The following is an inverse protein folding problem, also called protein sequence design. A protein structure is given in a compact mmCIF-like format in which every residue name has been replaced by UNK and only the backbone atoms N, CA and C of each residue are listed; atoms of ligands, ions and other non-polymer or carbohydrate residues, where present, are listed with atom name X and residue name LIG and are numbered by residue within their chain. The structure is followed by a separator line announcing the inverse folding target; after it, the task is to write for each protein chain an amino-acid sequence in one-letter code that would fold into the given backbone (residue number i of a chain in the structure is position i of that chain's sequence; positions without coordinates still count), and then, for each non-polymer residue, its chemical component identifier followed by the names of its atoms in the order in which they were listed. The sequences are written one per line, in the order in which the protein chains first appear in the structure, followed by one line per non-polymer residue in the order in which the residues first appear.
data_IF_503139776339
#
_entry.id   IF_503139776339
#
_cell.length_a   1.000
_cell.length_b   1.000
_cell.length_c   1.000
_cell.angle_alpha   90.00
_cell.angle_beta   90.00
_cell.angle_gamma   90.00
#
_symmetry.space_group_name_H-M   'P 1'
#
loop_
_entity.id
_entity.type
_entity.pdbx_description
1 polymer ?
#
# COMPACT_ATOMS: atom_id res chain seq x y z
N UNK A 1 -20.82 24.21 6.29
CA UNK A 1 -20.06 24.11 7.73
C UNK A 1 -18.85 23.19 7.37
N UNK A 2 -19.49 21.61 7.55
CA UNK A 2 -18.51 20.47 7.04
C UNK A 2 -17.88 20.37 6.26
N UNK A 3 -18.41 20.44 5.21
CA UNK A 3 -17.36 20.42 4.09
C UNK A 3 -16.21 21.20 3.53
N UNK A 4 -16.40 21.98 4.42
CA UNK A 4 -15.21 23.33 4.51
C UNK A 4 -14.21 23.13 5.45
N UNK A 5 -14.62 22.40 6.90
CA UNK A 5 -13.55 21.87 7.60
C UNK A 5 -13.03 21.10 7.40
N UNK A 6 -13.67 19.75 6.28
CA UNK A 6 -12.79 18.90 5.82
C UNK A 6 -11.58 19.05 4.34
N UNK A 7 -12.18 20.20 3.55
CA UNK A 7 -11.30 20.69 2.67
C UNK A 7 -9.88 21.12 3.81
N UNK A 8 -10.24 22.30 4.79
CA UNK A 8 -9.21 22.85 5.25
C UNK A 8 -7.91 21.78 6.17
N UNK A 9 -8.87 20.35 6.56
CA UNK A 9 -8.12 19.43 6.90
C UNK A 9 -7.02 18.89 5.69
N UNK A 10 -7.16 18.31 4.87
CA UNK A 10 -7.05 17.78 3.49
C UNK A 10 -6.08 19.22 3.42
N UNK A 11 -6.01 20.05 2.87
CA UNK A 11 -4.83 21.14 2.74
C UNK A 11 -3.90 20.78 3.30
N UNK A 12 -4.13 20.99 4.68
CA UNK A 12 -3.32 20.91 5.90
C UNK A 12 -2.48 19.59 5.95
N UNK A 13 -3.12 18.28 5.74
CA UNK A 13 -2.21 17.36 5.76
C UNK A 13 -1.68 17.53 4.15
N UNK A 14 -2.20 17.36 3.38
CA UNK A 14 -1.29 17.76 2.21
C UNK A 14 -0.35 18.52 1.97
N UNK A 15 -0.21 19.41 3.03
CA UNK A 15 1.21 20.39 3.26
C UNK A 15 2.21 19.57 4.00
N UNK A 16 1.71 18.76 5.10
CA UNK A 16 2.86 18.29 6.29
C UNK A 16 3.36 16.66 5.43
N UNK A 17 2.40 16.31 4.90
CA UNK A 17 2.75 14.97 3.15
C UNK A 17 3.78 15.81 2.60
N UNK A 18 3.77 16.59 1.89
CA UNK A 18 5.06 17.32 1.05
C UNK A 18 5.91 17.63 2.23
N UNK A 19 5.82 18.32 3.29
CA UNK A 19 7.08 18.16 3.93
C UNK A 19 8.11 16.99 4.47
N UNK A 20 6.99 16.06 4.49
CA UNK A 20 7.58 14.48 5.03
C UNK A 20 8.33 14.12 3.85
N UNK A 21 7.52 14.17 2.22
CA UNK A 21 8.23 13.66 1.38
C UNK A 21 9.78 14.54 1.19
N UNK A 22 9.88 16.38 1.00
CA UNK A 22 11.15 16.42 1.92
C UNK A 22 12.16 16.12 2.42
N UNK A 23 11.68 15.44 3.63
CA UNK A 23 12.13 15.22 4.63
C UNK A 23 12.83 13.65 4.50
N UNK A 24 12.20 12.52 3.39
CA UNK A 24 12.88 11.50 3.19
C UNK A 24 13.59 11.90 1.87
N UNK A 25 13.19 12.81 0.98
CA UNK A 25 14.55 12.99 0.23
C UNK A 25 15.74 13.36 0.32
N UNK A 26 15.69 14.55 1.76
CA UNK A 26 16.76 14.35 2.11
C UNK A 26 17.66 13.76 3.34
N UNK A 27 16.99 12.25 3.30
CA UNK A 27 17.05 10.98 3.89
C UNK A 27 16.68 11.21 5.25
N UNK A 28 16.37 12.59 6.21
CA UNK A 28 16.25 12.49 6.89
C UNK A 28 15.17 11.15 7.71
N UNK A 29 14.46 10.76 6.78
CA UNK A 29 13.30 9.50 7.30
C UNK A 29 12.94 8.63 6.34
N UNK A 30 12.77 7.80 7.13
CA UNK A 30 11.71 6.76 6.15
C UNK A 30 10.63 7.15 5.91
N UNK A 31 9.47 7.34 4.91
CA UNK A 31 8.02 7.72 4.34
C UNK A 31 7.43 6.56 4.36
N UNK A 32 6.95 5.96 4.78
CA UNK A 32 5.51 4.68 4.29
C UNK A 32 3.87 5.18 4.55
N UNK A 33 3.78 4.56 3.32
CA UNK A 33 2.21 4.86 3.44
C UNK A 33 1.73 3.36 3.25
N UNK A 34 0.95 3.48 4.16
CA UNK A 34 0.08 2.03 4.73
C UNK A 34 -1.57 1.71 4.29
N UNK A 35 -1.81 0.61 3.81
CA UNK A 35 -3.41 0.47 3.51
C UNK A 35 -4.02 -0.88 3.32
N UNK A 36 -4.97 -1.26 3.16
CA UNK A 36 -5.31 -2.49 3.10
C UNK A 36 -6.11 -2.80 1.67
N UNK A 37 -5.89 -3.61 1.12
CA UNK A 37 -6.41 -3.79 -0.52
C UNK A 37 -6.62 -5.49 -0.27
N UNK A 38 -7.64 -5.88 -1.37
CA UNK A 38 -7.95 -7.40 -1.68
C UNK A 38 -7.79 -7.23 -3.12
N UNK A 39 -7.87 -8.64 -3.51
CA UNK A 39 -7.67 -9.64 -4.68
C UNK A 39 -8.16 -10.62 -4.81
N UNK A 40 -9.56 -11.03 -6.02
CA UNK A 40 -9.80 -11.78 -6.06
C UNK A 40 -9.69 -13.41 -7.13
N UNK A 41 -10.04 -14.37 -6.76
CA UNK A 41 -9.83 -15.28 -7.49
C UNK A 41 -10.39 -14.69 -9.25
N UNK A 42 -11.45 -14.42 -9.07
CA UNK A 42 -11.76 -13.96 -10.40
C UNK A 42 -11.02 -12.95 -10.93
N UNK A 43 -11.12 -12.67 -12.77
CA UNK A 43 -9.86 -11.56 -13.68
C UNK A 43 -10.58 -10.49 -12.82
N UNK A 44 -9.52 -9.74 -12.59
CA UNK A 44 -9.50 -8.09 -12.59
C UNK A 44 -9.26 -7.84 -14.37
N UNK A 45 -10.55 -7.09 -14.76
CA UNK A 45 -10.73 -6.62 -15.92
C UNK A 45 -10.04 -5.51 -16.09
N UNK A 46 -8.78 -5.22 -17.18
CA UNK A 46 -8.37 -4.20 -17.76
C UNK A 46 -8.70 -4.13 -18.98
N UNK A 47 -8.32 -2.29 -19.42
CA UNK A 47 -8.59 -2.24 -21.14
C UNK A 47 -7.22 -2.22 -21.78
N UNK A 48 -7.71 -3.59 -22.78
CA UNK A 48 -6.51 -3.88 -23.62
C UNK A 48 -6.42 -3.86 -24.98
N UNK A 49 -5.09 -3.97 -25.59
CA UNK A 49 -4.90 -3.28 -26.77
C UNK A 49 -5.33 -4.92 -27.58
N UNK A 50 -6.45 -4.94 -29.02
CA UNK A 50 -6.08 -6.18 -29.49
C UNK A 50 -6.41 -6.11 -30.84
N UNK A 51 -6.64 -7.03 -31.66
CA UNK A 51 -7.24 -7.28 -32.77
C UNK A 51 -8.23 -7.07 -33.32
N UNK A 52 -9.06 -6.50 -34.16
CA UNK A 52 -10.78 -6.02 -34.20
C UNK A 52 -11.44 -7.55 -34.61
N UNK A 53 -12.01 -8.19 -33.77
CA UNK A 53 -12.55 -9.68 -33.87
C UNK A 53 -12.13 -10.15 -33.01
N UNK A 54 -10.88 -9.71 -32.08
CA UNK A 54 -10.46 -11.38 -31.14
C UNK A 54 -11.67 -11.02 -30.11
N UNK A 55 -11.72 -12.34 -29.63
CA UNK A 55 -12.18 -12.99 -28.34
C UNK A 55 -11.44 -12.32 -27.30
N UNK A 56 -11.99 -11.65 -26.22
CA UNK A 56 -11.27 -11.10 -25.19
C UNK A 56 -11.92 -11.73 -24.01
N UNK A 57 -12.80 -12.52 -23.97
CA UNK A 57 -13.60 -13.34 -22.70
C UNK A 57 -12.51 -14.01 -22.17
N UNK A 58 -12.75 -13.66 -20.65
CA UNK A 58 -11.52 -14.27 -19.67
C UNK A 58 -12.92 -15.21 -18.53
N UNK A 59 -12.79 -16.26 -18.42
CA UNK A 59 -13.17 -17.29 -17.86
C UNK A 59 -12.92 -17.22 -16.38
N UNK A 60 -14.67 -16.79 -15.87
CA UNK A 60 -14.66 -16.52 -14.50
C UNK A 60 -15.73 -17.61 -13.76
N UNK A 61 -15.41 -18.69 -13.44
CA UNK A 61 -15.91 -20.03 -13.52
C UNK A 61 -16.32 -19.99 -11.88
N UNK A 62 -17.47 -20.24 -11.04
CA UNK A 62 -17.98 -20.47 -9.78
C UNK A 62 -18.10 -19.21 -8.87
N UNK A 63 -18.14 -19.56 -7.80
CA UNK A 63 -18.20 -17.86 -6.85
C UNK A 63 -16.62 -17.70 -6.50
N UNK A 64 -16.45 -16.10 -6.71
CA UNK A 64 -14.89 -15.64 -6.37
C UNK A 64 -14.63 -15.78 -5.10
N UNK A 65 -13.17 -16.02 -4.56
CA UNK A 65 -12.65 -16.06 -3.24
C UNK A 65 -11.98 -14.56 -3.46
N UNK A 66 -11.69 -14.40 -2.21
CA UNK A 66 -10.59 -13.28 -1.96
C UNK A 66 -9.40 -13.62 -1.55
N UNK A 67 -8.31 -12.87 -1.52
CA UNK A 67 -7.18 -12.76 -0.62
C UNK A 67 -7.00 -10.96 -0.30
N UNK A 68 -7.12 -11.46 0.91
CA UNK A 68 -7.07 -9.57 2.00
C UNK A 68 -4.91 -9.80 1.36
N UNK A 69 -4.70 -8.23 1.15
CA UNK A 69 -3.43 -7.94 1.45
C UNK A 69 -3.45 -6.22 2.51
N UNK A 70 -2.13 -6.89 3.18
CA UNK A 70 -1.74 -5.37 4.51
C UNK A 70 -0.58 -5.06 3.47
N UNK A 71 -0.61 -3.78 3.29
CA UNK A 71 0.52 -3.54 2.43
C UNK A 71 1.51 -2.08 2.86
N UNK A 72 2.66 -1.65 2.61
CA UNK A 72 3.17 -0.86 2.94
C UNK A 72 4.03 -0.33 1.66
N UNK A 73 4.14 0.60 1.22
CA UNK A 73 4.68 1.51 0.40
C UNK A 73 5.84 2.43 0.99
N UNK A 74 7.21 1.56 0.76
CA UNK A 74 7.91 2.40 1.14
C UNK A 74 8.30 3.46 0.04
N UNK A 75 8.01 5.25 0.14
CA UNK A 75 7.95 5.84 -0.85
C UNK A 75 9.11 5.86 -1.67
N UNK A 76 10.11 6.49 -1.25
CA UNK A 76 11.18 6.68 -1.33
C UNK A 76 12.13 5.32 -1.98
N UNK A 77 12.05 4.31 -1.14
CA UNK A 77 12.66 3.30 -2.34
C UNK A 77 11.91 2.37 -3.21
N UNK A 78 10.76 2.75 -3.37
CA UNK A 78 10.02 3.20 -4.07
C UNK A 78 8.75 1.33 -4.15
N UNK A 79 8.98 0.89 -3.12
CA UNK A 79 9.05 -0.50 -2.61
C UNK A 79 7.60 -1.15 -2.28
N UNK A 80 6.77 -1.81 -2.67
CA UNK A 80 5.67 -2.40 -1.75
C UNK A 80 6.09 -3.93 -1.17
N UNK A 81 5.66 -3.51 0.12
CA UNK A 81 5.84 -4.55 1.19
C UNK A 81 4.53 -5.25 1.41
N UNK A 82 4.04 -6.49 1.10
CA UNK A 82 2.50 -7.43 1.10
C UNK A 82 2.53 -8.12 2.32
N UNK A 83 1.78 -8.54 3.28
CA UNK A 83 1.14 -9.65 3.72
C UNK A 83 0.21 -9.81 3.69
N UNK A 84 -0.57 -11.25 3.06
CA UNK A 84 -1.43 -11.56 2.65
C UNK A 84 -2.26 -12.64 3.49
N UNK A 85 -3.66 -12.80 3.94
CA UNK A 85 -4.46 -13.12 4.97
C UNK A 85 -5.32 -13.76 4.31
N UNK A 86 -6.65 -14.21 4.73
CA UNK A 86 -8.09 -14.31 4.72
C UNK A 86 -8.79 -13.33 4.96
N UNK A 87 -8.45 -12.58 5.59
CA UNK A 87 -9.63 -11.53 6.19
C UNK A 87 -8.73 -10.19 6.28
N UNK A 88 -9.11 -8.93 6.58
CA UNK A 88 -8.83 -7.97 7.08
C UNK A 88 -9.15 -7.34 8.53
N UNK A 89 -7.97 -7.44 9.62
CA UNK A 89 -8.09 -8.07 11.17
C UNK A 89 -6.90 -6.76 11.70
N UNK A 90 -7.15 -6.25 12.92
CA UNK A 90 -6.04 -5.56 13.59
C UNK A 90 -4.79 -6.56 13.44
N UNK A 91 -4.98 -7.55 13.87
CA UNK A 91 -3.84 -8.77 13.77
C UNK A 91 -2.98 -8.82 12.53
N UNK A 92 -3.60 -8.92 11.64
CA UNK A 92 -2.75 -8.93 9.83
C UNK A 92 -2.14 -7.21 9.95
N UNK A 93 -2.85 -6.60 10.31
CA UNK A 93 -1.66 -5.17 10.44
C UNK A 93 -0.77 -5.05 11.41
N UNK A 94 -0.80 -5.89 12.49
CA UNK A 94 0.06 -6.17 13.52
C UNK A 94 1.37 -6.99 12.58
N UNK A 95 0.79 -8.07 12.14
CA UNK A 95 1.34 -8.57 11.70
C UNK A 95 2.62 -8.00 10.58
N UNK A 96 1.92 -7.33 9.91
CA UNK A 96 2.73 -6.21 9.04
C UNK A 96 3.57 -5.31 9.98
N UNK A 97 3.02 -4.73 10.82
CA UNK A 97 4.38 -4.13 11.95
C UNK A 97 5.37 -5.15 12.63
N UNK A 98 5.09 -6.10 12.67
CA UNK A 98 6.40 -7.18 13.02
C UNK A 98 7.31 -6.96 12.01
N UNK A 99 6.55 -7.07 10.78
CA UNK A 99 7.60 -7.21 9.38
C UNK A 99 8.45 -6.16 9.71
N UNK A 100 7.87 -4.38 9.66
CA UNK A 100 8.63 -3.57 9.54
C UNK A 100 9.25 -3.38 10.05
N UNK A 101 9.33 -4.15 12.41
CA UNK A 101 10.47 -4.11 12.74
C UNK A 101 11.83 -5.07 12.62
N UNK A 102 12.02 -5.91 11.60
CA UNK A 102 12.72 -6.71 11.00
C UNK A 102 13.51 -5.67 9.80
N UNK A 103 12.41 -4.71 9.16
CA UNK A 103 13.52 -4.55 8.08
C UNK A 103 13.82 -2.69 8.47
N UNK A 104 12.77 -2.39 9.39
CA UNK A 104 13.11 -0.43 9.82
C UNK A 104 13.35 -0.20 11.14
N UNK A 105 13.32 -1.46 11.97
CA UNK A 105 13.04 -1.14 13.43
C UNK A 105 15.06 -1.48 13.85
N UNK A 106 15.01 -0.89 15.23
CA UNK A 106 16.29 -0.79 15.97
C UNK A 106 16.95 -1.77 15.73
N UNK A 107 18.18 -1.78 15.30
CA UNK A 107 19.21 -2.92 15.44
C UNK A 107 20.35 -2.52 16.42
N UNK A 108 21.38 -3.28 17.28
CA UNK A 108 22.43 -2.96 17.93
C UNK A 108 23.16 -2.68 17.16
N UNK A 109 24.34 -1.47 16.93
CA UNK A 109 25.30 -0.89 16.64
C UNK A 109 24.32 0.12 15.61
N UNK A 110 23.70 0.33 14.90
CA UNK A 110 23.39 0.83 13.78
C UNK A 110 22.40 2.09 14.04
N UNK A 111 22.86 3.02 13.67
CA UNK A 111 21.87 4.35 14.13
C UNK A 111 20.58 4.05 13.87
N UNK A 112 19.01 4.08 14.47
CA UNK A 112 18.47 3.88 13.92
C UNK A 112 17.91 5.14 12.74
N UNK A 113 17.17 5.07 11.50
CA UNK A 113 16.65 6.13 10.63
C UNK A 113 14.95 6.65 11.24
N UNK A 114 14.64 7.38 11.63
CA UNK A 114 13.14 7.32 11.73
C UNK A 114 12.54 7.33 10.93
N UNK A 115 11.06 6.54 11.32
CA UNK A 115 9.99 6.08 10.42
C UNK A 115 9.15 6.85 10.71
N UNK A 116 8.36 7.72 9.36
CA UNK A 116 6.71 8.18 9.67
C UNK A 116 6.00 7.14 8.66
N UNK A 117 5.28 6.29 9.39
CA UNK A 117 4.00 5.85 8.65
C UNK A 117 3.06 6.44 8.42
N UNK A 118 2.24 7.00 7.35
CA UNK A 118 1.17 7.10 7.16
C UNK A 118 0.10 6.47 6.61
N UNK A 119 -1.15 6.76 7.64
CA UNK A 119 -1.92 5.38 7.73
C UNK A 119 -3.81 6.20 7.64
N UNK A 120 -4.55 5.90 7.35
CA UNK A 120 -5.96 6.35 7.55
C UNK A 120 -6.60 5.71 8.38
N UNK A 121 -7.66 6.54 8.65
CA UNK A 121 -9.04 6.70 10.33
C UNK A 121 -9.29 4.98 10.71
N UNK A 122 -9.27 4.24 9.33
CA UNK A 122 -9.66 2.65 9.46
C UNK A 122 -10.04 2.33 11.03
N UNK A 123 -11.18 1.50 10.89
CA UNK A 123 -10.97 0.93 12.38
C UNK A 123 -10.08 -0.26 12.78
N UNK A 124 -9.49 -0.91 11.70
CA UNK A 124 -8.21 -1.78 11.85
C UNK A 124 -6.81 -1.04 12.40
N UNK A 125 -6.67 0.35 11.71
CA UNK A 125 -5.98 1.01 12.31
C UNK A 125 -6.18 1.76 13.09
N UNK A 126 -7.61 2.23 13.86
CA UNK A 126 -7.74 2.98 15.20
C UNK A 126 -8.07 1.24 16.13
N UNK A 127 -8.07 0.49 16.54
CA UNK A 127 -8.43 -0.94 17.32
C UNK A 127 -7.35 -1.09 18.17
N UNK A 128 -7.55 -0.94 19.61
CA UNK A 128 -6.67 -0.72 20.86
C UNK A 128 -6.03 -1.63 20.75
N UNK A 129 -5.56 -2.57 20.00
CA UNK A 129 -4.58 -3.67 19.96
C UNK A 129 -3.68 -2.89 18.70
N UNK A 130 -3.96 -1.96 18.07
CA UNK A 130 -3.21 -1.44 16.47
C UNK A 130 -2.66 -0.32 17.37
N UNK A 131 -3.13 0.12 18.06
CA UNK A 131 -2.66 1.72 18.89
C UNK A 131 -1.24 1.02 19.95
N UNK A 132 -1.91 0.19 20.63
CA UNK A 132 -1.14 -0.48 21.39
C UNK A 132 0.24 -0.77 20.87
N UNK A 133 -0.13 -1.44 19.72
CA UNK A 133 1.41 -1.68 18.73
C UNK A 133 2.25 -0.82 18.21
N UNK A 134 1.14 0.39 17.97
CA UNK A 134 2.01 1.40 17.21
C UNK A 134 2.69 2.30 18.43
N UNK A 135 2.32 2.30 19.51
CA UNK A 135 2.95 3.33 20.60
C UNK A 135 3.95 2.22 21.43
N UNK A 136 4.17 0.98 21.37
CA UNK A 136 5.52 -0.02 21.35
C UNK A 136 6.17 0.77 20.70
N UNK A 137 6.27 0.94 19.57
CA UNK A 137 7.22 1.95 18.12
C UNK A 137 7.41 2.88 18.25
N UNK A 138 6.92 4.23 19.44
CA UNK A 138 7.01 5.24 19.17
C UNK A 138 8.40 5.86 19.09
N UNK A 139 9.42 5.42 19.72
CA UNK A 139 10.88 5.45 20.02
C UNK A 139 11.67 5.50 18.65
N UNK A 140 11.02 4.83 17.37
CA UNK A 140 11.63 4.81 15.70
C UNK A 140 10.39 5.20 15.18
N UNK A 141 8.94 5.14 15.28
CA UNK A 141 7.99 5.07 14.41
C UNK A 141 6.92 6.08 14.68
N UNK A 142 6.40 6.70 14.05
CA UNK A 142 5.39 7.78 14.01
C UNK A 142 4.42 7.76 12.92
N UNK A 143 3.63 7.76 13.47
CA UNK A 143 1.92 8.18 12.79
C UNK A 143 1.87 9.46 12.12
N UNK A 144 1.51 9.22 11.03
CA UNK A 144 1.01 10.56 9.96
C UNK A 144 -0.73 9.86 9.65
N UNK A 145 -1.23 10.74 11.21
CA UNK A 145 -3.03 9.92 10.15
C UNK A 145 -3.34 10.85 8.70
N UNK A 146 -3.84 10.36 8.26
CA UNK A 146 -4.66 10.82 6.90
C UNK A 146 -6.43 11.55 7.40
N UNK A 147 -6.77 12.43 6.64
CA UNK A 147 -8.07 13.10 7.37
C UNK A 147 -9.15 12.14 7.04
N UNK A 148 -9.98 11.86 7.21
CA UNK A 148 -11.36 10.94 6.46
C UNK A 148 -11.71 11.42 5.26
N UNK A 149 -12.06 10.09 4.26
CA UNK A 149 -12.31 10.73 3.00
C UNK A 149 -11.36 11.03 2.09
N UNK A 150 -9.81 10.73 2.25
CA UNK A 150 -8.92 11.52 1.40
C UNK A 150 -7.92 10.25 0.95
N UNK A 151 -8.47 9.33 0.04
CA UNK A 151 -7.93 8.24 -0.40
C UNK A 151 -6.67 8.78 -1.58
N UNK A 152 -6.93 10.04 -1.92
CA UNK A 152 -5.68 11.31 -2.86
C UNK A 152 -4.23 11.22 -2.04
N UNK A 153 -4.83 10.99 -0.87
CA UNK A 153 -3.09 11.93 0.01
C UNK A 153 -2.41 10.69 0.55
N UNK A 154 -3.32 9.36 0.04
CA UNK A 154 -1.98 7.80 0.24
C UNK A 154 -2.11 7.42 -0.96
N UNK A 155 -0.72 7.57 -0.96
CA UNK A 155 0.26 6.96 -2.66
C UNK A 155 0.29 5.62 -2.76
N UNK A 156 -0.04 4.72 -1.74
CA UNK A 156 -0.38 3.36 -1.69
C UNK A 156 -1.49 3.26 -2.86
N UNK A 157 -2.76 4.29 -2.50
CA UNK A 157 -3.54 3.43 -3.67
C UNK A 157 -3.29 3.22 -5.21
N UNK A 158 -2.46 4.14 -5.73
CA UNK A 158 -2.13 4.30 -6.79
C UNK A 158 -0.89 3.07 -7.15
N UNK A 159 -0.48 2.61 -6.15
CA UNK A 159 0.03 1.24 -6.37
C UNK A 159 -0.59 -0.14 -6.38
N UNK A 160 -1.51 0.04 -4.99
CA UNK A 160 -2.32 -0.49 -5.77
C UNK A 160 -3.19 -0.87 -6.86
N UNK A 161 -3.95 -0.06 -7.50
CA UNK A 161 -4.61 0.30 -9.04
C UNK A 161 -3.16 -0.38 -9.96
N UNK A 162 -1.77 -0.17 -9.69
CA UNK A 162 -0.93 -0.91 -10.80
C UNK A 162 -0.59 -2.38 -10.43
N UNK A 163 -0.83 -2.35 -9.15
CA UNK A 163 -0.73 -4.47 -9.46
C UNK A 163 -2.03 -4.72 -10.10
N UNK A 164 -2.99 -4.32 -9.88
CA UNK A 164 -4.04 -4.89 -9.58
C UNK A 164 -4.53 -4.94 -11.66
N UNK A 165 -4.05 -3.82 -12.28
CA UNK A 165 -4.54 -3.62 -13.33
C UNK A 165 -3.48 -3.71 -14.70
N UNK A 166 -2.02 -4.52 -14.17
CA UNK A 166 -1.18 -4.47 -14.76
C UNK A 166 -0.56 -6.03 -14.63
N UNK A 167 -0.04 -6.53 -13.20
CA UNK A 167 -0.07 -7.89 -12.66
C UNK A 167 -0.89 -8.53 -12.48
N UNK A 168 -2.07 -8.70 -12.18
CA UNK A 168 -3.29 -9.59 -11.61
C UNK A 168 -4.18 -9.37 -12.75
N UNK A 169 -4.25 -8.39 -13.33
CA UNK A 169 -5.66 -8.34 -14.90
C UNK A 169 -5.18 -9.65 -15.66
N UNK A 170 -6.78 -9.77 -16.12
CA UNK A 170 -6.90 -11.15 -16.96
C UNK A 170 -6.62 -12.38 -16.73
N UNK A 171 -6.66 -12.63 -15.37
CA UNK A 171 -6.21 -13.52 -14.96
C UNK A 171 -7.30 -14.37 -13.63
N UNK A 172 -7.40 -15.76 -14.02
CA UNK A 172 -8.42 -16.46 -13.00
C UNK A 172 -7.57 -17.55 -12.54
N UNK A 173 -7.91 -17.52 -10.98
CA UNK A 173 -7.00 -18.83 -9.98
C UNK A 173 -8.03 -19.49 -9.75
N UNK A 174 -7.35 -20.85 -9.59
CA UNK A 174 -8.38 -21.79 -9.12
C UNK A 174 -8.94 -21.52 -7.67
N UNK A 175 -7.98 -21.46 -6.58
CA UNK A 175 -8.52 -21.09 -5.59
C UNK A 175 -7.63 -19.56 -4.92
N UNK A 176 -7.77 -19.85 -3.22
CA UNK A 176 -6.72 -18.56 -2.96
C UNK A 176 -5.60 -18.45 -2.62
N UNK A 177 -5.18 -19.95 -2.82
CA UNK A 177 -3.51 -20.30 -2.60
C UNK A 177 -2.72 -19.90 -3.87
N UNK A 178 -3.59 -20.48 -4.77
CA UNK A 178 -2.46 -20.23 -6.46
C UNK A 178 -2.67 -18.40 -6.40
N UNK A 179 -3.87 -17.68 -6.02
CA UNK A 179 -3.75 -16.25 -5.97
C UNK A 179 -2.78 -15.60 -5.07
N UNK A 180 -3.14 -16.18 -3.83
CA UNK A 180 -1.75 -15.71 -2.78
C UNK A 180 -0.25 -15.66 -3.49
N UNK A 181 0.10 -16.93 -4.09
CA UNK A 181 1.56 -17.59 -4.71
C UNK A 181 1.70 -15.96 -5.78
N UNK A 182 0.20 -15.74 -6.67
CA UNK A 182 0.65 -14.56 -7.75
C UNK A 182 0.67 -13.59 -7.43
N UNK A 183 0.27 -13.20 -6.71
CA UNK A 183 -0.14 -11.82 -5.66
C UNK A 183 1.54 -11.08 -5.13
N UNK A 184 2.49 -12.81 -4.29
CA UNK A 184 3.45 -12.46 -4.09
C UNK A 184 4.75 -12.47 -5.26
N UNK A 185 4.30 -13.10 -6.39
CA UNK A 185 4.75 -12.86 -7.18
C UNK A 185 4.86 -11.58 -8.31
N UNK A 186 3.77 -11.05 -8.64
CA UNK A 186 3.28 -9.65 -9.38
C UNK A 186 3.99 -8.75 -8.49
N UNK A 187 3.90 -8.76 -7.10
CA UNK A 187 4.55 -7.75 -5.91
C UNK A 187 5.89 -7.81 -5.95
N UNK A 188 7.01 -8.62 -6.37
CA UNK A 188 8.40 -9.07 -6.57
C UNK A 188 8.46 -8.42 -8.29
N UNK A 189 7.76 -8.69 -9.06
CA UNK A 189 7.36 -8.08 -10.82
C UNK A 189 7.28 -6.32 -10.57
N UNK A 190 6.42 -6.26 -10.17
CA UNK A 190 6.44 -4.50 -9.81
C UNK A 190 7.09 -3.66 -9.07
N UNK A 191 7.94 -4.22 -8.19
CA UNK A 191 8.93 -3.64 -7.12
C UNK A 191 9.99 -3.85 -8.12
N UNK A 192 10.68 -4.81 -9.00
CA UNK A 192 11.69 -4.76 -9.89
C UNK A 192 11.39 -3.52 -11.18
N UNK A 193 10.09 -3.64 -11.46
CA UNK A 193 10.21 -2.42 -12.60
C UNK A 193 9.96 -1.22 -11.91
N UNK A 194 9.42 -0.83 -11.00
CA UNK A 194 9.30 0.43 -9.98
C UNK A 194 10.85 0.75 -9.80
N UNK A 195 11.71 0.26 -9.60
CA UNK A 195 13.25 -0.06 -9.35
C UNK A 195 14.20 0.60 -10.59
N UNK A 196 13.63 0.17 -11.33
CA UNK A 196 14.87 0.27 -12.27
C UNK A 196 14.37 1.44 -13.31
N UNK A 197 13.09 2.03 -13.45
CA UNK A 197 12.52 2.85 -14.84
C UNK A 197 12.93 4.71 -14.37
N UNK A 198 13.51 4.97 -14.80
CA UNK A 198 14.13 6.19 -15.06
C UNK A 198 13.31 7.40 -14.79
N UNK A 199 12.27 6.73 -15.01
CA UNK A 199 11.28 8.27 -14.95
C UNK A 199 10.12 8.61 -14.06
N UNK A 200 10.48 7.41 -13.31
CA UNK A 200 9.49 7.46 -11.58
C UNK A 200 10.40 8.92 -10.62
N UNK A 201 10.70 9.23 -11.22
CA UNK A 201 11.46 10.68 -10.40
C UNK A 201 11.11 12.02 -10.57
N UNK A 202 10.62 11.79 -11.98
CA UNK A 202 9.89 12.79 -12.66
C UNK A 202 7.91 12.24 -11.88
N UNK A 203 7.63 13.41 -10.73
CA UNK A 203 6.02 13.45 -10.91
C UNK A 203 5.63 14.58 -11.88
N UNK A 204 4.88 14.29 -13.04
CA UNK A 204 4.15 15.36 -13.62
C UNK A 204 4.02 16.10 -12.29
N UNK A 205 3.39 17.06 -11.69
CA UNK A 205 2.45 18.07 -11.48
C UNK A 205 1.47 18.33 -12.07
N UNK A 206 0.28 17.69 -12.06
CA UNK A 206 -0.60 18.29 -12.65
C UNK A 206 -1.35 19.55 -11.72
#
# INVERSE_FOLDING_TARGET
MKGRQIANEIDRVGLRLKLRKAQAEAGDIALLFADESEALTHPYLARAWAKRGADLRVPAPGQSKKVAMMGVLDWLGRRLIVTTSRSKRSTDFITLLQNLDLLYGPKPGIRVKPVVIVLDNGPIHTSKATLAALAARAHWLTVEWLPKYAPELNDIEVVWHDLKAHHLAHQTFSDPETLDAAIHQAVAVLNLERSRHPLVNQRISA
#
